data_IF_740619584561
#
_entry.id   IF_740619584561
#
_cell.length_a   1.000
_cell.length_b   1.000
_cell.length_c   1.000
_cell.angle_alpha   90.00
_cell.angle_beta   90.00
_cell.angle_gamma   90.00
#
_symmetry.space_group_name_H-M   'P 1'
#
loop_
_entity.id
_entity.type
_entity.pdbx_description
1 polymer ?
#
# COMPACT_ATOMS: atom_id res chain seq x y z
N UNK A 1 67.19 -30.63 -82.21
CA UNK A 1 67.20 -30.33 -80.80
C UNK A 1 66.54 -29.44 -79.76
N UNK A 2 66.28 -27.75 -81.14
CA UNK A 2 65.85 -27.08 -80.83
C UNK A 2 63.91 -27.48 -80.50
N UNK A 3 63.63 -27.75 -81.56
CA UNK A 3 61.96 -28.16 -80.91
C UNK A 3 61.30 -29.13 -80.03
N UNK A 4 62.12 -30.43 -79.83
CA UNK A 4 62.06 -31.04 -78.54
C UNK A 4 62.20 -30.70 -77.21
N UNK A 5 63.16 -29.52 -77.13
CA UNK A 5 63.41 -28.02 -76.01
C UNK A 5 61.99 -27.16 -75.67
N UNK A 6 61.76 -26.52 -77.31
CA UNK A 6 60.06 -26.20 -76.87
C UNK A 6 58.62 -27.32 -76.71
N UNK A 7 58.79 -28.35 -77.00
CA UNK A 7 57.77 -28.95 -76.78
C UNK A 7 57.42 -29.41 -75.17
N UNK A 8 58.87 -29.58 -74.69
CA UNK A 8 58.99 -29.76 -73.28
C UNK A 8 58.55 -28.66 -72.24
N UNK A 9 58.99 -27.15 -72.81
CA UNK A 9 58.52 -25.91 -72.21
C UNK A 9 57.27 -25.72 -72.81
N UNK A 10 56.56 -25.86 -72.97
CA UNK A 10 55.15 -26.06 -73.36
C UNK A 10 54.35 -27.15 -72.76
N UNK A 11 54.76 -28.20 -72.40
CA UNK A 11 54.23 -29.38 -71.38
C UNK A 11 54.48 -28.77 -69.82
N UNK A 12 55.81 -28.19 -69.43
CA UNK A 12 55.86 -27.91 -68.28
C UNK A 12 54.86 -26.18 -68.09
N UNK A 13 54.75 -25.03 -68.96
CA UNK A 13 53.81 -24.04 -68.72
C UNK A 13 52.55 -24.74 -68.44
N UNK A 14 52.21 -25.52 -69.15
CA UNK A 14 50.60 -26.23 -69.26
C UNK A 14 50.65 -26.87 -68.10
N UNK A 15 51.45 -27.30 -67.14
CA UNK A 15 51.44 -28.08 -66.29
C UNK A 15 51.37 -26.85 -64.83
N UNK A 16 52.23 -26.30 -65.32
CA UNK A 16 52.26 -24.72 -64.13
C UNK A 16 50.95 -24.13 -64.32
N UNK A 17 50.22 -23.70 -65.21
CA UNK A 17 49.10 -22.94 -65.32
C UNK A 17 47.75 -24.31 -64.77
N UNK A 18 47.89 -25.81 -65.17
CA UNK A 18 46.81 -26.26 -64.43
C UNK A 18 46.95 -26.46 -63.02
N UNK A 19 48.31 -26.42 -62.17
CA UNK A 19 48.75 -25.82 -60.82
C UNK A 19 48.01 -24.61 -60.15
N UNK A 20 48.35 -24.02 -60.96
CA UNK A 20 47.82 -22.72 -60.65
C UNK A 20 45.94 -22.70 -60.89
N UNK A 21 45.23 -22.85 -62.17
CA UNK A 21 44.15 -23.21 -62.04
C UNK A 21 43.63 -23.48 -60.65
N UNK A 22 44.36 -24.79 -60.44
CA UNK A 22 44.07 -25.25 -59.05
C UNK A 22 44.19 -24.89 -57.51
N UNK A 23 45.26 -24.10 -57.65
CA UNK A 23 45.49 -23.32 -56.29
C UNK A 23 44.54 -21.89 -56.24
N UNK A 24 43.84 -21.24 -57.64
CA UNK A 24 43.33 -19.96 -57.77
C UNK A 24 41.75 -20.77 -57.32
N UNK A 25 40.84 -21.77 -57.82
CA UNK A 25 40.10 -22.63 -57.49
C UNK A 25 40.27 -22.77 -55.85
N UNK A 26 40.85 -23.30 -55.34
CA UNK A 26 41.28 -23.39 -53.83
C UNK A 26 41.07 -22.23 -53.23
N UNK A 27 41.58 -20.97 -53.43
CA UNK A 27 41.93 -19.75 -53.05
C UNK A 27 40.17 -19.57 -52.64
N UNK A 28 39.81 -19.28 -53.85
CA UNK A 28 38.16 -18.99 -53.94
C UNK A 28 37.21 -19.90 -53.16
N UNK A 29 37.54 -20.73 -53.12
CA UNK A 29 36.50 -21.67 -52.65
C UNK A 29 37.06 -21.60 -50.54
N UNK A 30 38.17 -21.32 -50.23
CA UNK A 30 38.10 -21.00 -48.93
C UNK A 30 37.92 -19.72 -48.68
N UNK A 31 37.89 -18.50 -49.51
CA UNK A 31 37.41 -16.99 -49.29
C UNK A 31 35.75 -17.66 -49.42
N UNK A 32 34.97 -17.94 -50.04
CA UNK A 32 33.57 -18.46 -50.43
C UNK A 32 33.07 -19.13 -48.44
N UNK A 33 33.52 -20.26 -48.18
CA UNK A 33 33.42 -20.79 -47.14
C UNK A 33 33.69 -19.83 -45.57
N UNK A 34 35.22 -18.65 -45.77
CA UNK A 34 34.90 -17.66 -45.07
C UNK A 34 34.00 -16.84 -44.93
N UNK A 35 33.30 -15.94 -46.00
CA UNK A 35 32.46 -15.30 -46.42
C UNK A 35 31.61 -15.76 -45.77
N UNK A 36 30.90 -16.99 -46.11
CA UNK A 36 29.61 -17.99 -45.49
C UNK A 36 29.52 -18.12 -43.89
N UNK A 37 30.92 -18.29 -43.63
CA UNK A 37 30.87 -18.42 -41.80
C UNK A 37 31.09 -17.11 -41.39
N UNK A 38 31.24 -16.24 -41.70
CA UNK A 38 31.06 -14.64 -41.09
C UNK A 38 29.54 -14.41 -41.67
N UNK A 39 29.04 -14.59 -42.50
CA UNK A 39 27.75 -14.21 -42.71
C UNK A 39 27.05 -15.04 -41.68
N UNK A 40 27.00 -16.44 -40.89
CA UNK A 40 26.38 -17.04 -40.17
C UNK A 40 26.36 -16.04 -39.21
N UNK A 41 27.91 -16.31 -38.73
CA UNK A 41 27.97 -15.51 -37.14
C UNK A 41 27.32 -13.98 -37.28
N UNK A 42 27.43 -13.39 -38.20
CA UNK A 42 26.59 -11.86 -38.04
C UNK A 42 24.87 -12.24 -37.39
N UNK A 43 24.71 -12.69 -38.54
CA UNK A 43 23.01 -13.62 -38.50
C UNK A 43 22.81 -13.91 -37.39
N UNK A 44 23.89 -14.75 -36.52
CA UNK A 44 23.07 -15.31 -35.03
C UNK A 44 23.74 -14.52 -34.04
N UNK A 45 24.72 -13.15 -34.38
CA UNK A 45 24.67 -11.90 -33.33
C UNK A 45 23.48 -11.34 -33.72
N UNK A 46 22.71 -10.65 -34.53
CA UNK A 46 21.39 -10.20 -34.74
C UNK A 46 20.33 -10.79 -34.49
N UNK A 47 20.17 -11.98 -34.52
CA UNK A 47 19.12 -12.93 -34.45
C UNK A 47 19.36 -12.91 -32.43
N UNK A 48 20.25 -12.86 -31.78
CA UNK A 48 20.33 -12.98 -30.26
C UNK A 48 20.09 -11.79 -29.98
N UNK A 49 20.65 -10.09 -30.77
CA UNK A 49 20.14 -8.94 -30.41
C UNK A 49 18.47 -8.77 -30.36
N UNK A 50 18.18 -9.61 -31.59
CA UNK A 50 16.81 -9.01 -31.92
C UNK A 50 15.83 -9.44 -30.53
N UNK A 51 16.22 -11.15 -30.40
CA UNK A 51 15.39 -11.45 -29.55
C UNK A 51 15.57 -11.04 -27.94
N UNK A 52 16.58 -10.51 -27.48
CA UNK A 52 17.04 -9.48 -26.74
C UNK A 52 15.90 -8.51 -25.93
N UNK A 53 15.98 -7.98 -27.12
CA UNK A 53 14.79 -6.57 -27.35
C UNK A 53 13.76 -6.92 -27.82
N UNK A 54 13.07 -7.88 -28.12
CA UNK A 54 11.38 -8.30 -28.01
C UNK A 54 11.21 -8.95 -26.78
N UNK A 55 12.38 -10.12 -25.65
CA UNK A 55 12.08 -10.51 -24.80
C UNK A 55 11.91 -9.02 -23.93
N UNK A 56 12.82 -7.68 -23.95
CA UNK A 56 12.64 -7.04 -23.19
C UNK A 56 11.49 -6.36 -23.29
N UNK A 57 10.85 -6.10 -24.54
CA UNK A 57 10.07 -5.23 -25.14
C UNK A 57 8.30 -5.82 -24.30
N UNK A 58 8.38 -7.27 -24.14
CA UNK A 58 6.93 -7.97 -23.97
C UNK A 58 7.23 -7.59 -22.52
N UNK A 59 8.41 -7.63 -21.22
CA UNK A 59 7.95 -7.90 -20.32
C UNK A 59 7.78 -5.90 -19.72
N UNK A 60 7.62 -5.16 -20.75
CA UNK A 60 7.62 -3.48 -20.29
C UNK A 60 6.59 -3.74 -20.94
N UNK A 61 5.35 -4.06 -21.90
CA UNK A 61 4.32 -3.98 -22.03
C UNK A 61 3.01 -5.21 -21.25
N UNK A 62 3.67 -6.38 -20.93
CA UNK A 62 3.29 -6.72 -19.44
C UNK A 62 3.08 -5.94 -18.24
N UNK A 63 4.19 -4.97 -17.86
CA UNK A 63 3.80 -4.13 -16.83
C UNK A 63 2.70 -3.57 -17.21
N UNK A 64 2.91 -2.92 -18.28
CA UNK A 64 2.06 -1.60 -18.73
C UNK A 64 0.42 -2.65 -18.75
N UNK A 65 0.25 -3.19 -19.41
CA UNK A 65 -0.57 -4.32 -19.27
C UNK A 65 -1.31 -4.44 -18.05
N UNK A 66 -0.96 -4.92 -17.17
CA UNK A 66 -1.05 -4.91 -15.69
C UNK A 66 -1.63 -3.58 -15.40
N UNK A 67 -0.67 -2.12 -15.46
CA UNK A 67 -1.10 -1.25 -15.38
C UNK A 67 -2.82 -0.53 -15.82
N UNK A 68 -2.71 -0.50 -16.77
CA UNK A 68 -3.94 -0.20 -17.60
C UNK A 68 -4.95 -1.48 -17.45
N UNK A 69 -5.08 -2.54 -16.80
CA UNK A 69 -5.59 -3.44 -16.23
C UNK A 69 -6.40 -2.47 -14.92
N UNK A 70 -5.36 -2.59 -13.49
CA UNK A 70 -4.93 -1.74 -12.55
C UNK A 70 -6.05 -0.35 -12.85
N UNK A 71 -5.92 0.54 -13.76
CA UNK A 71 -6.65 1.49 -14.06
C UNK A 71 -7.92 1.28 -14.15
N UNK A 72 -7.90 0.92 -15.24
CA UNK A 72 -9.35 0.26 -15.57
C UNK A 72 -10.19 0.08 -14.68
N UNK A 73 -9.91 -0.79 -13.63
CA UNK A 73 -10.74 -1.35 -12.37
C UNK A 73 -10.95 -0.06 -11.76
N UNK A 74 -9.91 0.84 -11.27
CA UNK A 74 -9.91 2.38 -10.86
C UNK A 74 -10.83 3.36 -11.66
N UNK A 75 -10.75 2.91 -12.84
CA UNK A 75 -11.63 3.87 -12.99
C UNK A 75 -13.56 3.36 -12.98
N UNK A 76 -14.00 1.81 -13.12
CA UNK A 76 -15.21 1.53 -12.53
C UNK A 76 -14.96 1.15 -11.21
N UNK A 77 -14.38 1.24 -10.47
CA UNK A 77 -14.07 0.14 -9.00
C UNK A 77 -14.12 1.36 -7.76
N UNK A 78 -14.56 2.60 -7.62
CA UNK A 78 -14.93 3.58 -6.77
C UNK A 78 -16.43 3.86 -6.60
N UNK A 79 -17.19 2.85 -6.41
CA UNK A 79 -18.35 2.79 -5.25
C UNK A 79 -18.53 3.63 -4.49
N UNK A 80 -18.91 4.36 -4.16
CA UNK A 80 -19.32 5.39 -2.72
C UNK A 80 -18.85 4.53 -1.73
N UNK A 81 -19.11 2.90 -1.53
CA UNK A 81 -19.05 2.52 -0.32
C UNK A 81 -17.74 1.75 0.22
N UNK A 82 -16.74 1.44 -0.98
CA UNK A 82 -15.43 0.76 -0.60
C UNK A 82 -14.20 1.97 -0.69
N UNK A 83 -13.88 2.90 -0.48
CA UNK A 83 -13.32 3.70 0.03
C UNK A 83 -11.80 3.43 1.14
N UNK A 84 -11.00 2.42 0.47
CA UNK A 84 -9.89 1.84 0.68
C UNK A 84 -8.29 2.57 0.58
N UNK A 85 -8.56 3.84 1.32
CA UNK A 85 -7.56 5.30 1.10
C UNK A 85 -6.14 4.30 0.72
N UNK A 86 -5.47 2.98 1.46
CA UNK A 86 -4.27 1.92 1.36
C UNK A 86 -4.41 1.42 -0.14
N UNK A 87 -5.27 1.02 -0.65
CA UNK A 87 -5.18 0.56 -2.00
C UNK A 87 -5.04 1.87 -2.90
N UNK A 88 -5.66 2.85 -3.08
CA UNK A 88 -5.70 4.38 -3.60
C UNK A 88 -3.85 5.07 -3.13
N UNK A 89 -3.13 5.03 -2.22
CA UNK A 89 -2.10 5.31 -2.01
C UNK A 89 -0.93 4.39 -2.56
N UNK A 90 -1.13 3.42 -2.79
CA UNK A 90 -0.43 2.35 -3.32
C UNK A 90 -0.44 2.48 -5.11
N UNK A 91 -1.91 3.03 -5.36
CA UNK A 91 -2.04 2.77 -6.78
C UNK A 91 -1.27 4.25 -7.37
N UNK A 92 -1.50 5.49 -6.79
CA UNK A 92 -0.69 6.60 -6.63
C UNK A 92 0.79 6.40 -6.59
N UNK A 93 1.36 5.92 -5.49
CA UNK A 93 3.14 5.32 -5.42
C UNK A 93 3.30 3.98 -6.80
N UNK A 94 2.55 3.48 -7.50
CA UNK A 94 3.04 2.76 -8.72
C UNK A 94 2.94 3.91 -9.72
N UNK A 95 2.19 4.53 -10.02
CA UNK A 95 1.79 5.28 -10.99
C UNK A 95 3.33 6.80 -10.94
N UNK A 96 3.45 7.57 -9.72
CA UNK A 96 4.81 8.07 -9.78
C UNK A 96 6.09 7.44 -9.71
N UNK A 97 6.15 5.69 -9.46
CA UNK A 97 7.01 5.39 -9.56
C UNK A 97 7.28 4.60 -11.25
N UNK A 98 7.04 5.20 -11.87
CA UNK A 98 6.76 4.92 -13.42
C UNK A 98 7.03 5.88 -14.58
N UNK A 99 6.47 7.26 -14.14
CA UNK A 99 6.60 8.53 -14.44
C UNK A 99 6.15 10.06 -13.60
N UNK A 100 7.68 10.56 -13.06
CA UNK A 100 7.22 11.06 -12.71
C UNK A 100 6.87 12.39 -12.78
N UNK A 101 6.91 13.07 -14.21
CA UNK A 101 6.35 13.96 -14.85
C UNK A 101 5.06 13.42 -16.27
N UNK A 102 4.45 12.90 -16.02
CA UNK A 102 3.54 12.08 -17.23
C UNK A 102 2.02 12.72 -16.13
N UNK A 103 1.27 13.23 -17.28
CA UNK A 103 0.18 13.44 -17.09
C UNK A 103 -0.74 12.60 -16.34
N UNK A 104 -0.82 11.27 -17.15
CA UNK A 104 -1.72 10.44 -16.48
C UNK A 104 -1.25 9.70 -15.04
N UNK A 105 -0.05 9.96 -14.45
CA UNK A 105 0.39 10.04 -13.12
C UNK A 105 -0.23 11.36 -12.17
N UNK A 106 0.21 12.37 -12.59
CA UNK A 106 -0.65 13.40 -12.04
C UNK A 106 -2.18 13.32 -11.83
N UNK A 107 -2.58 12.71 -12.77
CA UNK A 107 -4.36 12.42 -12.82
C UNK A 107 -4.57 11.92 -11.92
N UNK A 108 -3.94 10.75 -11.86
CA UNK A 108 -4.57 9.27 -11.13
C UNK A 108 -3.69 10.02 -9.32
N UNK A 109 -2.89 11.02 -9.14
CA UNK A 109 -2.00 11.24 -8.28
C UNK A 109 -3.39 12.14 -7.31
N UNK A 110 -4.15 13.27 -8.23
CA UNK A 110 -5.15 14.12 -8.12
C UNK A 110 -5.87 13.56 -7.60
N UNK A 111 -6.95 12.39 -8.35
CA UNK A 111 -7.93 11.63 -8.04
C UNK A 111 -7.93 11.11 -6.20
N UNK A 112 -6.70 10.24 -6.54
CA UNK A 112 -6.32 9.30 -5.17
C UNK A 112 -6.12 10.83 -4.10
N UNK A 113 -5.71 12.02 -4.27
CA UNK A 113 -5.01 12.95 -3.11
C UNK A 113 -6.97 13.49 -2.78
N UNK A 114 -7.63 13.55 -4.18
CA UNK A 114 -8.79 14.72 -3.34
C UNK A 114 -10.00 12.80 -2.84
N UNK A 115 -9.72 11.95 -3.14
CA UNK A 115 -10.26 10.55 -2.31
C UNK A 115 -9.94 10.86 -0.92
N UNK A 116 -8.77 10.73 -0.97
CA UNK A 116 -8.21 10.15 0.36
C UNK A 116 -8.09 11.85 1.62
N UNK A 117 -8.23 12.90 0.62
CA UNK A 117 -8.54 14.20 2.06
C UNK A 117 -9.90 13.75 2.18
N UNK A 118 -10.99 13.97 0.89
CA UNK A 118 -12.34 13.92 1.87
C UNK A 118 -12.55 12.54 2.55
N UNK A 119 -11.88 11.54 2.71
CA UNK A 119 -11.67 10.42 3.43
C UNK A 119 -11.13 10.58 4.53
N UNK A 120 -9.52 11.55 4.85
CA UNK A 120 -9.15 11.86 5.76
C UNK A 120 -10.05 12.31 7.06
N UNK A 121 -10.94 13.26 6.84
CA UNK A 121 -11.83 13.85 7.66
C UNK A 121 -13.11 12.91 7.90
N UNK A 122 -13.49 12.34 7.11
CA UNK A 122 -14.29 10.22 7.69
C UNK A 122 -13.48 9.70 8.37
N UNK A 123 -11.78 9.70 7.74
CA UNK A 123 -11.52 8.24 8.63
C UNK A 123 -10.49 8.72 9.93
N UNK A 124 -10.19 9.92 10.15
CA UNK A 124 -10.13 11.00 11.72
C UNK A 124 -11.42 10.53 12.48
N UNK A 125 -12.78 11.01 11.46
CA UNK A 125 -13.66 10.98 12.74
C UNK A 125 -14.31 9.72 12.93
N UNK A 126 -13.88 8.56 12.48
CA UNK A 126 -14.16 7.21 12.51
C UNK A 126 -13.45 6.35 13.40
N UNK A 127 -11.83 6.19 12.74
CA UNK A 127 -10.91 5.83 13.40
C UNK A 127 -9.93 6.54 14.08
N UNK A 128 -10.19 7.66 14.39
CA UNK A 128 -9.02 8.37 15.53
C UNK A 128 -9.60 8.85 16.27
N UNK A 129 -9.86 8.38 17.65
CA UNK A 129 -10.08 9.26 18.90
C UNK A 129 -11.72 9.45 19.03
N UNK A 130 -11.71 10.33 20.22
CA UNK A 130 -13.65 10.84 20.09
C UNK A 130 -13.53 11.88 18.89
N UNK A 131 -14.64 11.99 19.04
CA UNK A 131 -15.26 12.96 17.99
C UNK A 131 -15.37 14.26 18.50
N UNK A 132 -15.24 15.27 19.36
CA UNK A 132 -14.95 15.61 20.55
C UNK A 132 -14.51 15.95 21.23
N UNK A 133 -13.99 17.00 22.08
CA UNK A 133 -13.48 16.95 23.47
C UNK A 133 -13.15 16.14 24.30
N UNK A 134 -11.81 15.56 24.56
CA UNK A 134 -11.72 14.90 25.96
C UNK A 134 -11.98 15.52 27.20
N UNK A 135 -12.68 15.12 27.76
CA UNK A 135 -12.86 16.02 29.12
C UNK A 135 -12.29 14.67 30.14
N UNK A 136 -11.96 13.65 30.12
CA UNK A 136 -11.10 13.22 31.24
C UNK A 136 -10.35 12.03 30.78
N UNK A 137 -9.23 11.56 31.18
CA UNK A 137 -8.36 10.41 30.91
C UNK A 137 -7.76 10.03 32.09
N UNK A 138 -7.74 8.48 32.28
CA UNK A 138 -6.96 7.84 33.17
C UNK A 138 -6.96 6.35 33.06
N UNK A 139 -5.85 6.07 34.17
CA UNK A 139 -5.35 4.96 33.61
C UNK A 139 -5.73 3.66 34.19
N UNK A 140 -6.03 2.53 34.21
CA UNK A 140 -6.46 1.29 34.72
C UNK A 140 -5.95 1.26 36.29
N UNK A 141 -6.14 0.70 37.30
CA UNK A 141 -4.96 0.65 38.41
C UNK A 141 -3.85 -0.48 38.28
N UNK A 142 -4.33 -1.38 37.65
CA UNK A 142 -3.21 -2.29 37.02
C UNK A 142 -1.73 -1.71 35.64
N UNK A 143 -2.49 -0.45 35.16
CA UNK A 143 -1.63 0.27 34.58
C UNK A 143 -1.71 0.13 32.98
N UNK A 144 -2.45 -1.30 32.58
CA UNK A 144 -2.64 -1.57 31.29
C UNK A 144 -3.64 -1.13 30.26
N UNK A 145 -4.05 -0.30 30.34
CA UNK A 145 -5.46 0.62 29.91
C UNK A 145 -5.71 1.80 30.45
N UNK A 146 -5.49 2.24 29.52
CA UNK A 146 -6.62 3.84 29.51
C UNK A 146 -7.44 4.06 29.23
N UNK A 147 -8.77 4.51 30.15
CA UNK A 147 -9.70 5.09 30.15
C UNK A 147 -10.17 6.89 29.26
N UNK A 148 -10.88 6.95 28.50
CA UNK A 148 -11.06 8.28 28.39
C UNK A 148 -13.15 8.82 27.87
N UNK A 149 -12.94 10.09 28.24
CA UNK A 149 -14.48 10.58 28.31
C UNK A 149 -14.40 11.06 27.49
N UNK A 150 -15.50 11.93 26.85
CA UNK A 150 -15.87 12.79 26.00
C UNK A 150 -16.76 13.75 26.00
N UNK A 151 -17.05 14.49 25.43
CA UNK A 151 -18.29 15.41 24.80
C UNK A 151 -18.84 15.47 23.83
N UNK A 152 -18.42 13.65 22.98
CA UNK A 152 -18.56 13.24 21.80
C UNK A 152 -20.03 12.06 22.74
N UNK A 153 -20.33 12.40 23.58
CA UNK A 153 -21.20 11.14 24.43
C UNK A 153 -20.92 9.63 24.79
N UNK A 154 -19.63 9.47 24.65
CA UNK A 154 -18.63 8.07 24.77
C UNK A 154 -18.06 8.56 25.74
N UNK A 155 -17.58 7.40 26.24
CA UNK A 155 -16.05 6.79 27.01
C UNK A 155 -15.67 5.61 26.39
N UNK A 156 -14.38 5.52 26.03
CA UNK A 156 -13.75 4.62 25.75
C UNK A 156 -12.31 3.75 26.03
N UNK A 157 -11.95 3.13 25.75
CA UNK A 157 -10.94 1.91 26.45
C UNK A 157 -10.20 1.37 25.08
N UNK A 158 -9.25 1.86 26.03
CA UNK A 158 -7.78 1.99 24.92
C UNK A 158 -6.65 0.86 25.53
N UNK A 159 -5.98 0.26 24.86
CA UNK A 159 -4.63 -0.65 25.00
C UNK A 159 -3.47 0.60 25.17
N UNK A 160 -2.50 0.13 26.02
CA UNK A 160 -1.68 0.99 26.00
C UNK A 160 -0.67 1.52 24.59
N UNK A 161 -0.91 0.86 23.39
CA UNK A 161 -0.19 0.94 22.08
C UNK A 161 -1.53 2.09 21.01
N UNK A 162 -2.46 2.72 22.10
CA UNK A 162 -3.38 3.58 21.08
C UNK A 162 -4.70 2.81 20.56
N UNK A 163 -4.82 1.46 21.27
CA UNK A 163 -5.97 0.77 19.99
C UNK A 163 -7.03 0.67 20.97
N UNK A 164 -8.22 0.97 20.22
CA UNK A 164 -9.69 1.03 20.66
C UNK A 164 -9.89 -0.35 21.27
N UNK A 165 -10.38 -0.56 22.68
CA UNK A 165 -10.85 -1.87 23.45
C UNK A 165 -12.01 -2.16 23.10
N UNK A 166 -12.72 -1.01 23.47
CA UNK A 166 -13.94 -0.94 23.65
C UNK A 166 -14.62 0.46 23.68
N UNK A 167 -15.91 0.71 22.85
CA UNK A 167 -16.54 1.98 23.11
C UNK A 167 -18.19 2.02 24.50
N UNK A 168 -17.81 2.83 25.30
CA UNK A 168 -18.71 2.81 26.21
C UNK A 168 -19.96 3.87 25.98
N UNK A 169 -21.12 3.43 24.86
CA UNK A 169 -21.59 4.43 24.13
C UNK A 169 -23.38 4.02 24.97
N UNK A 170 -23.91 4.88 25.60
CA UNK A 170 -25.53 4.98 26.09
C UNK A 170 -26.11 5.87 26.76
N UNK A 171 -25.05 7.00 26.93
CA UNK A 171 -25.14 8.29 27.34
C UNK A 171 -25.87 9.25 26.14
N UNK A 172 -26.66 10.06 26.80
CA UNK A 172 -27.41 10.94 25.67
C UNK A 172 -26.73 12.76 25.49
N UNK A 173 -25.92 12.86 26.13
CA UNK A 173 -25.30 14.12 26.13
C UNK A 173 -23.88 13.89 26.94
N UNK A 174 -22.95 14.90 27.37
CA UNK A 174 -21.24 14.50 27.02
C UNK A 174 -21.09 14.20 28.46
N UNK A 175 -20.05 12.87 28.35
CA UNK A 175 -19.60 12.35 29.29
C UNK A 175 -18.12 13.40 29.70
N UNK A 176 -18.67 13.87 30.73
CA UNK A 176 -17.66 14.40 32.29
C UNK A 176 -16.65 13.58 32.84
N UNK A 177 -16.83 12.77 33.04
CA UNK A 177 -15.68 11.54 33.67
C UNK A 177 -16.22 10.25 33.88
N UNK A 178 -14.92 9.31 33.25
CA UNK A 178 -14.79 8.41 33.54
C UNK A 178 -13.56 7.46 34.46
N UNK A 179 -14.17 6.47 35.19
CA UNK A 179 -13.16 6.05 36.25
C UNK A 179 -13.11 4.45 36.29
N UNK A 180 -12.23 4.17 36.63
CA UNK A 180 -12.31 2.33 36.89
C UNK A 180 -12.86 2.24 38.84
N UNK A 181 -13.08 1.20 39.10
CA UNK A 181 -13.19 0.43 40.12
C UNK A 181 -11.40 0.58 40.71
N UNK A 182 -11.35 -0.08 42.00
CA UNK A 182 -10.24 -0.26 41.99
C UNK A 182 -9.89 -1.80 41.88
N UNK A 183 -10.70 -2.50 41.62
CA UNK A 183 -9.94 -3.78 41.15
C UNK A 183 -10.14 -3.93 39.62
N UNK A 184 -10.34 -2.69 38.68
CA UNK A 184 -10.10 -2.41 37.55
C UNK A 184 -11.26 -3.77 36.77
N UNK A 185 -12.35 -4.04 37.25
CA UNK A 185 -13.38 -4.66 36.50
C UNK A 185 -14.65 -4.24 36.26
N UNK A 186 -14.96 -3.02 36.88
CA UNK A 186 -16.04 -1.57 36.93
C UNK A 186 -15.31 -0.52 35.93
N UNK A 187 -16.32 -0.18 35.81
CA UNK A 187 -15.90 1.50 35.02
C UNK A 187 -17.47 2.07 35.30
N UNK A 188 -17.37 2.95 36.03
CA UNK A 188 -18.37 4.35 36.39
C UNK A 188 -18.34 5.49 35.25
N UNK A 189 -19.18 6.11 34.74
CA UNK A 189 -19.16 7.20 33.67
C UNK A 189 -20.03 7.96 34.06
N UNK A 190 -20.30 9.42 34.30
CA UNK A 190 -21.01 10.73 34.46
C UNK A 190 -21.14 11.46 34.18
N UNK A 191 -22.14 11.99 33.83
CA UNK A 191 -22.75 13.19 32.04
C UNK A 191 -23.66 13.86 32.26
N UNK A 192 -23.80 14.55 31.53
CA UNK A 192 -24.35 15.98 31.52
C UNK A 192 -26.02 15.60 31.06
N UNK A 193 -26.34 14.28 31.23
CA UNK A 193 -27.91 13.59 31.02
C UNK A 193 -28.19 13.27 32.45
N UNK A 194 -27.56 13.77 33.40
CA UNK A 194 -28.14 13.60 34.81
C UNK A 194 -27.86 11.93 35.28
N UNK A 195 -27.16 11.28 34.67
CA UNK A 195 -27.00 9.77 34.75
C UNK A 195 -25.75 9.74 35.40
N UNK A 196 -25.33 8.38 36.07
CA UNK A 196 -24.34 7.81 35.96
C UNK A 196 -24.89 6.51 35.50
N UNK A 197 -23.56 6.12 34.87
CA UNK A 197 -23.74 4.59 34.34
C UNK A 197 -22.54 3.37 34.83
N UNK A 198 -22.92 2.38 35.30
CA UNK A 198 -21.77 1.19 35.46
C UNK A 198 -21.77 0.77 33.92
N UNK A 199 -20.70 -0.12 34.02
CA UNK A 199 -20.61 -0.96 32.68
C UNK A 199 -19.27 -1.81 33.40
N UNK A 200 -19.29 -3.54 32.81
CA UNK A 200 -18.44 -4.06 32.74
C UNK A 200 -16.91 -3.52 32.28
N UNK A 201 -16.21 -4.80 32.20
CA UNK A 201 -14.56 -4.27 31.32
C UNK A 201 -15.00 -4.47 29.58
N UNK A 202 -15.84 -5.16 29.36
CA UNK A 202 -16.16 -5.67 27.73
C UNK A 202 -16.89 -4.56 27.23
N UNK A 203 -17.71 -3.42 28.41
CA UNK A 203 -18.32 -2.22 27.88
C UNK A 203 -19.86 -2.39 28.00
N UNK A 204 -20.60 -3.84 28.07
CA UNK A 204 -21.60 -3.79 28.34
C UNK A 204 -22.15 -2.84 29.60
N UNK A 205 -23.23 -2.16 29.58
CA UNK A 205 -24.18 -1.74 30.63
C UNK A 205 -24.61 -2.64 31.69
N UNK A 206 -24.13 -2.01 32.66
CA UNK A 206 -24.54 -3.02 33.82
C UNK A 206 -25.43 -2.36 35.02
N UNK A 207 -25.50 -0.97 34.73
CA UNK A 207 -26.39 -0.08 35.64
C UNK A 207 -26.75 1.44 35.26
N UNK A 208 -27.95 1.84 35.36
CA UNK A 208 -28.03 3.68 35.01
C UNK A 208 -28.13 4.13 36.44
N UNK A 209 -27.30 4.80 37.37
CA UNK A 209 -27.52 5.42 38.54
C UNK A 209 -28.74 6.61 38.56
N UNK A 210 -29.63 6.81 38.90
CA UNK A 210 -30.12 7.87 38.43
C UNK A 210 -31.14 8.57 39.57
N UNK A 211 -31.38 10.10 40.09
CA UNK A 211 -31.46 10.24 40.95
C UNK A 211 -31.04 12.16 41.42
N UNK A 212 -30.18 11.98 40.20
CA UNK A 212 -29.11 13.47 40.60
C UNK A 212 -30.16 14.78 40.29
N UNK A 213 -30.93 15.84 40.95
CA UNK A 213 -31.79 16.37 40.74
C UNK A 213 -30.76 17.58 40.45
N UNK A 214 -31.72 18.70 39.67
CA UNK A 214 -30.91 19.84 39.20
C UNK A 214 -30.93 20.43 40.77
N UNK A 215 -29.81 21.32 41.05
CA UNK A 215 -29.14 22.51 42.24
C UNK A 215 -30.31 23.07 41.71
N UNK A 216 -30.29 24.65 42.74
CA UNK A 216 -30.70 25.72 42.60
C UNK A 216 -30.55 26.60 41.38
N UNK A 217 -29.39 26.18 40.93
CA UNK A 217 -28.96 27.08 39.76
C UNK A 217 -28.99 26.18 38.68
N UNK A 218 -29.78 25.64 38.44
CA UNK A 218 -30.49 24.71 37.78
C UNK A 218 -29.14 24.02 36.35
N UNK A 219 -28.38 23.44 37.35
CA UNK A 219 -27.14 22.55 37.10
C UNK A 219 -27.65 21.62 37.15
N UNK A 220 -27.79 20.82 36.17
CA UNK A 220 -28.51 19.09 36.20
C UNK A 220 -27.52 18.66 35.44
N UNK A 221 -26.33 17.89 36.25
CA UNK A 221 -25.06 17.06 35.55
C UNK A 221 -24.59 16.33 36.66
N UNK A 222 -24.41 15.64 36.09
CA UNK A 222 -23.25 14.73 36.91
C UNK A 222 -21.85 14.80 36.77
N UNK A 223 -20.96 15.52 37.63
CA UNK A 223 -19.41 15.89 37.09
C UNK A 223 -18.54 15.43 37.34
N UNK A 224 -18.44 13.95 38.47
CA UNK A 224 -17.62 13.68 38.51
C UNK A 224 -17.82 11.92 39.66
N UNK A 225 -17.38 11.45 39.66
CA UNK A 225 -17.88 10.02 40.50
C UNK A 225 -16.14 9.56 40.95
N UNK A 226 -16.42 8.67 42.22
CA UNK A 226 -15.00 8.21 42.44
C UNK A 226 -15.68 7.12 42.99
N UNK A 227 -14.83 5.67 43.53
CA UNK A 227 -14.95 4.03 43.93
C UNK A 227 -14.72 4.82 45.15
N UNK A 228 -15.30 4.19 46.48
CA UNK A 228 -14.67 4.02 47.30
C UNK A 228 -13.44 2.58 47.41
N UNK A 229 -12.83 2.65 48.41
CA UNK A 229 -11.47 1.85 48.32
C UNK A 229 -11.75 0.53 48.53
N UNK A 230 -12.92 0.31 49.15
CA UNK A 230 -13.81 -1.10 48.87
C UNK A 230 -14.31 -1.52 47.53
N UNK A 231 -14.70 -0.70 46.53
CA UNK A 231 -14.95 -1.15 45.36
C UNK A 231 -16.59 -0.57 45.40
N UNK A 232 -17.26 0.01 46.19
CA UNK A 232 -18.27 0.54 46.18
C UNK A 232 -18.48 1.89 45.69
N UNK A 233 -19.73 2.14 45.02
CA UNK A 233 -20.10 3.26 43.62
C UNK A 233 -20.96 4.13 44.85
N UNK A 234 -20.54 5.42 45.05
CA UNK A 234 -21.52 6.80 45.71
C UNK A 234 -21.59 7.55 44.95
#
# INVERSE_FOLDING_TARGET
>A
MQEERTKEAKARLAEYKKRVRKQKLLIVGVILAFVAGVGTLIYEIEQKRQNKLTNTWAKINSKVATINYLLSEAKESLPENQKNPTMALRLAEAAYKINKKGPQASEVLSRVYHSAIHNRSFFYSANMGHRSAVTSAVFSPDGSRILTASEDTTARLWNLKGELITTLAGHSARVNSAVFSPDGNTIVTTSQDKTAKLWDKEGNLLNTLRGHDCDRNGQCRVNSALFSPDGQVF
#
